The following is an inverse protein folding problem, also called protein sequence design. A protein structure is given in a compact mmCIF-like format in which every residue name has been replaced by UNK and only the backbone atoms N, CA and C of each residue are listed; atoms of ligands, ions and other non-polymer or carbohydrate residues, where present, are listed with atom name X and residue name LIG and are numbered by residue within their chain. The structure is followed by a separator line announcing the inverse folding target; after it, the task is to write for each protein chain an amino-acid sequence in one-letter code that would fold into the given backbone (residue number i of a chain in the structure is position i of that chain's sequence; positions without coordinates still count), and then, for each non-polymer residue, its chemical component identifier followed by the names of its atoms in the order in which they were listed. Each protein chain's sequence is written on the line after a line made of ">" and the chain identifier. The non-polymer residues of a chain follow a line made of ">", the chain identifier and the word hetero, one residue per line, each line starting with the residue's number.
data_IF_827327259042
#
_entry.id   IF_827327259042
#
_cell.length_a   1.000
_cell.length_b   1.000
_cell.length_c   1.000
_cell.angle_alpha   90.00
_cell.angle_beta   90.00
_cell.angle_gamma   90.00
#
_symmetry.space_group_name_H-M   'P 1'
#
loop_
_entity.id
_entity.type
_entity.pdbx_description
1 polymer ?
#
# COMPACT_ATOMS: atom_id res chain seq x y z
N UNK A 1 17.92 6.68 -3.89
CA UNK A 1 18.44 7.71 -3.11
C UNK A 1 16.88 8.48 -3.68
N UNK A 2 15.48 9.05 -2.55
CA UNK A 2 14.88 9.69 -2.54
C UNK A 2 15.24 11.57 -3.01
N UNK A 3 15.39 11.88 -4.13
CA UNK A 3 15.36 13.01 -4.70
C UNK A 3 16.96 13.39 -3.79
N UNK A 4 18.02 12.32 -3.79
CA UNK A 4 19.29 12.50 -3.89
C UNK A 4 19.88 12.68 -2.12
N UNK A 5 18.90 12.68 -1.90
CA UNK A 5 18.97 12.57 0.37
C UNK A 5 18.82 11.35 0.72
N UNK A 6 19.43 10.60 2.13
CA UNK A 6 19.51 10.30 3.11
C UNK A 6 18.23 10.03 3.75
N UNK A 7 17.77 9.12 4.31
CA UNK A 7 16.22 9.56 5.40
C UNK A 7 16.58 10.95 6.20
N UNK A 8 17.60 10.88 6.93
CA UNK A 8 17.92 11.72 7.85
C UNK A 8 18.36 13.21 7.32
N UNK A 9 18.44 13.36 6.27
CA UNK A 9 18.39 14.39 5.46
C UNK A 9 17.67 14.68 4.53
N UNK A 10 16.04 14.47 5.00
CA UNK A 10 14.87 14.78 4.41
C UNK A 10 14.17 15.92 5.11
N UNK A 11 13.80 16.92 4.22
CA UNK A 11 13.90 18.27 4.59
C UNK A 11 12.26 18.04 5.48
N UNK A 12 11.90 18.63 6.53
CA UNK A 12 11.03 19.04 7.20
C UNK A 12 9.76 19.48 5.94
N UNK A 13 8.83 19.14 5.76
CA UNK A 13 7.82 20.00 5.11
C UNK A 13 6.50 20.18 5.72
N UNK A 14 6.14 21.56 5.71
CA UNK A 14 4.95 21.92 6.16
C UNK A 14 3.25 21.25 6.18
N UNK A 15 2.68 22.33 6.74
CA UNK A 15 1.19 21.43 6.04
C UNK A 15 0.93 21.85 4.77
N UNK A 16 0.90 23.34 4.12
CA UNK A 16 0.82 23.63 3.10
C UNK A 16 1.49 22.00 2.21
N UNK A 17 2.92 21.94 1.98
CA UNK A 17 3.29 21.12 1.29
C UNK A 17 2.56 19.66 1.88
N UNK A 18 2.29 19.38 2.77
CA UNK A 18 1.61 18.13 3.24
C UNK A 18 0.43 18.37 2.38
N UNK A 19 -0.24 18.96 2.62
CA UNK A 19 -1.66 19.26 1.85
C UNK A 19 -1.66 19.02 0.15
N UNK A 20 -0.45 19.69 -0.65
CA UNK A 20 0.02 19.34 -1.74
C UNK A 20 0.24 17.84 -1.50
N UNK A 21 0.95 17.43 -0.85
CA UNK A 21 1.72 15.91 -1.57
C UNK A 21 0.43 15.00 -1.10
N UNK A 22 -0.62 15.08 -0.03
CA UNK A 22 -1.24 13.87 -0.21
C UNK A 22 -2.66 13.73 -0.72
N UNK A 23 -3.08 15.31 -1.04
CA UNK A 23 -4.11 15.37 -2.34
C UNK A 23 -4.14 14.49 -3.31
N UNK A 24 -3.35 14.02 -3.95
CA UNK A 24 -3.17 12.78 -5.04
C UNK A 24 -3.66 11.62 -4.20
N UNK A 25 -3.15 11.15 -3.19
CA UNK A 25 -4.03 10.20 -1.95
C UNK A 25 -4.89 9.43 -1.57
N UNK A 26 -5.42 8.63 -1.82
CA UNK A 26 -6.71 8.13 -1.54
C UNK A 26 -6.37 6.75 -0.42
N UNK A 27 -7.07 6.54 0.62
CA UNK A 27 -7.12 5.84 1.78
C UNK A 27 -8.44 4.60 1.71
N UNK A 28 -7.97 3.69 1.39
CA UNK A 28 -9.09 2.62 1.91
C UNK A 28 -8.82 1.83 2.63
N UNK A 29 -9.88 1.62 3.57
CA UNK A 29 -10.18 0.22 4.63
C UNK A 29 -10.69 -0.79 4.49
N UNK A 30 -10.06 -1.93 3.70
CA UNK A 30 -11.13 -3.34 3.79
C UNK A 30 -12.01 -3.97 4.51
N UNK A 31 -11.62 -3.54 6.06
CA UNK A 31 -12.88 -3.34 7.05
C UNK A 31 -12.84 -1.93 7.04
N UNK A 32 -14.54 -1.91 6.83
CA UNK A 32 -15.25 -0.47 7.42
C UNK A 32 -15.35 -0.02 8.70
N UNK A 33 -15.47 -1.07 9.56
CA UNK A 33 -16.02 -0.49 11.06
C UNK A 33 -14.02 -0.55 11.78
N UNK A 34 -14.97 0.31 12.62
CA UNK A 34 -13.42 0.58 13.73
C UNK A 34 -13.63 -0.84 14.36
N UNK A 35 -12.40 -0.85 14.87
CA UNK A 35 -11.49 -2.16 15.89
C UNK A 35 -10.66 -1.95 16.96
N UNK A 36 -9.93 -2.56 17.83
CA UNK A 36 -9.24 -2.35 18.65
C UNK A 36 -7.58 -2.36 18.34
N UNK A 37 -6.58 -2.46 18.45
CA UNK A 37 -5.50 -1.99 18.68
C UNK A 37 -4.71 -3.51 18.01
N UNK A 38 -5.64 -4.25 17.95
CA UNK A 38 -5.08 -5.87 17.04
C UNK A 38 -5.84 -5.74 15.77
N UNK A 39 -5.33 -6.74 15.02
CA UNK A 39 -6.42 -6.81 13.09
C UNK A 39 -6.31 -8.46 13.48
N UNK A 40 -7.55 -9.18 13.24
CA UNK A 40 -7.52 -10.71 12.81
C UNK A 40 -7.60 -10.38 11.57
N UNK A 41 -6.77 -11.29 10.81
CA UNK A 41 -6.86 -11.61 9.25
C UNK A 41 -7.53 -12.38 9.12
N UNK A 42 -8.90 -13.26 9.71
CA UNK A 42 -9.72 -14.08 9.67
C UNK A 42 -10.97 -12.69 9.21
N UNK A 43 -11.37 -12.46 10.23
CA UNK A 43 -12.33 -10.71 10.25
C UNK A 43 -11.95 -9.91 9.05
N UNK A 44 -10.32 -9.55 8.53
CA UNK A 44 -10.84 -8.84 7.46
C UNK A 44 -10.89 -9.24 6.63
N UNK A 45 -10.32 -10.62 6.29
CA UNK A 45 -10.91 -11.68 4.96
C UNK A 45 -12.53 -11.81 4.64
N UNK A 46 -12.97 -11.50 5.89
CA UNK A 46 -14.59 -11.67 6.48
C UNK A 46 -14.77 -10.03 5.69
N UNK A 47 -14.72 -9.36 6.15
CA UNK A 47 -15.24 -8.26 5.68
C UNK A 47 -15.06 -7.95 3.88
N UNK A 48 -13.66 -8.48 3.73
CA UNK A 48 -12.77 -7.93 2.31
C UNK A 48 -13.97 -8.99 1.41
N UNK A 49 -14.01 -10.20 1.71
CA UNK A 49 -15.54 -10.95 0.60
C UNK A 49 -17.00 -10.40 0.87
N UNK A 50 -17.23 -9.51 2.07
CA UNK A 50 -18.28 -9.16 2.24
C UNK A 50 -18.33 -7.88 1.14
N UNK A 51 -17.82 -6.99 1.36
CA UNK A 51 -17.60 -5.28 1.03
C UNK A 51 -17.13 -5.72 -0.15
N UNK A 52 -16.74 -6.72 -1.05
CA UNK A 52 -15.99 -6.90 -2.41
C UNK A 52 -16.24 -6.04 -3.49
N UNK A 53 -17.55 -5.79 -3.39
CA UNK A 53 -18.12 -5.29 -4.89
C UNK A 53 -17.89 -3.67 -5.01
N UNK A 54 -18.29 -3.50 -3.19
CA UNK A 54 -17.65 -1.93 -2.85
C UNK A 54 -16.54 -1.55 -2.85
N UNK A 55 -15.55 -2.09 -2.59
CA UNK A 55 -14.16 -1.93 -2.67
C UNK A 55 -14.06 -1.66 -4.26
N UNK A 56 -13.83 -2.88 -5.35
CA UNK A 56 -14.12 -2.90 -6.59
C UNK A 56 -14.55 -1.72 -7.09
N UNK A 57 -15.72 -0.80 -6.71
CA UNK A 57 -15.93 0.30 -7.19
C UNK A 57 -15.71 1.85 -6.54
N UNK A 58 -14.94 1.47 -5.26
CA UNK A 58 -13.86 2.47 -5.16
C UNK A 58 -12.63 2.69 -5.89
N UNK A 59 -12.09 1.26 -6.08
CA UNK A 59 -10.74 1.14 -6.98
C UNK A 59 -11.15 1.55 -8.80
N UNK A 60 -12.43 1.85 -8.68
CA UNK A 60 -13.29 2.20 -10.31
C UNK A 60 -13.32 3.82 -10.28
N UNK A 61 -13.78 4.41 -9.37
CA UNK A 61 -13.45 5.70 -8.95
C UNK A 61 -12.30 6.02 -8.70
N UNK A 62 -11.81 5.98 -7.97
CA UNK A 62 -10.21 6.23 -7.41
C UNK A 62 -9.73 6.27 -8.80
N UNK A 63 -9.52 5.19 -9.42
CA UNK A 63 -8.33 5.11 -10.69
C UNK A 63 -7.05 4.84 -10.02
N UNK A 64 -6.80 4.60 -9.40
CA UNK A 64 -4.95 4.30 -8.81
C UNK A 64 -4.35 4.34 -9.46
N UNK A 65 -2.99 4.81 -10.03
CA UNK A 65 -2.00 4.33 -10.72
C UNK A 65 -1.36 3.36 -9.71
N UNK A 66 -1.15 3.64 -8.46
CA UNK A 66 -0.17 2.72 -7.65
C UNK A 66 -1.42 2.27 -6.45
N UNK A 67 -1.49 1.03 -5.97
CA UNK A 67 -1.87 0.57 -4.87
C UNK A 67 -1.08 -0.03 -3.85
N UNK A 68 -1.18 0.45 -2.72
CA UNK A 68 -0.24 0.32 -1.23
C UNK A 68 -1.18 -0.43 -0.28
N UNK A 69 -0.73 -1.41 -0.45
CA UNK A 69 -1.07 -2.87 0.88
C UNK A 69 -0.23 -2.65 1.96
N UNK A 70 -0.55 -2.04 3.23
CA UNK A 70 -0.21 -1.84 4.43
C UNK A 70 -0.44 -3.35 5.49
N UNK A 71 -0.04 -4.59 5.20
CA UNK A 71 -0.34 -5.52 6.04
C UNK A 71 -1.29 -6.57 5.69
N UNK A 72 -2.06 -6.21 4.51
CA UNK A 72 -3.20 -6.42 3.76
C UNK A 72 -2.81 -7.21 2.39
N UNK A 73 -1.75 -7.19 1.72
CA UNK A 73 -2.12 -7.35 0.63
C UNK A 73 -2.53 -8.65 -0.15
N UNK A 74 -2.25 -10.02 0.91
CA UNK A 74 -2.61 -11.26 -0.02
C UNK A 74 -4.19 -11.00 0.30
N UNK A 75 -5.08 -10.85 1.00
CA UNK A 75 -6.53 -10.52 1.49
C UNK A 75 -7.03 -9.97 0.02
N UNK A 76 -6.25 -8.46 -0.06
CA UNK A 76 -6.51 -7.53 -0.95
C UNK A 76 -7.21 -8.51 -2.27
N UNK A 77 -5.55 -8.93 -2.77
CA UNK A 77 -5.07 -9.45 -4.43
C UNK A 77 -6.23 -10.65 -4.00
N UNK A 78 -6.49 -11.64 -3.54
CA UNK A 78 -6.94 -13.06 -3.35
C UNK A 78 -8.74 -12.48 -2.98
N UNK A 79 -9.22 -11.81 -2.65
CA UNK A 79 -10.53 -11.52 -2.32
C UNK A 79 -10.86 -10.43 -3.21
N UNK A 80 -10.50 -9.35 -3.51
CA UNK A 80 -11.03 -8.44 -4.52
C UNK A 80 -10.52 -8.55 -5.99
N UNK A 81 -9.57 -9.01 -5.98
CA UNK A 81 -8.49 -9.20 -7.19
C UNK A 81 -9.18 -10.08 -7.94
N UNK A 82 -9.28 -11.10 -7.24
CA UNK A 82 -9.37 -12.91 -8.16
C UNK A 82 -7.86 -13.47 -8.22
N UNK A 83 -6.69 -13.01 -7.24
CA UNK A 83 -5.70 -13.09 -7.70
C UNK A 83 -4.99 -14.15 -7.34
N UNK A 84 -4.16 -14.46 -7.49
CA UNK A 84 -3.14 -15.86 -6.58
C UNK A 84 -1.99 -15.39 -6.01
N UNK A 85 -2.01 -15.68 -4.56
CA UNK A 85 -0.78 -15.20 -3.67
C UNK A 85 0.49 -15.51 -4.04
N UNK A 86 0.88 -16.70 -4.92
CA UNK A 86 1.89 -16.94 -5.74
C UNK A 86 2.19 -15.76 -6.63
N UNK A 87 1.28 -14.83 -6.75
CA UNK A 87 1.60 -14.01 -7.87
C UNK A 87 1.97 -12.64 -7.66
N UNK A 88 3.16 -12.70 -6.46
CA UNK A 88 3.68 -11.83 -6.16
C UNK A 88 5.43 -11.45 -6.41
N UNK A 89 5.76 -10.69 -6.93
CA UNK A 89 7.17 -10.66 -7.02
C UNK A 89 7.92 -10.09 -6.07
N UNK A 90 8.62 -10.88 -5.23
CA UNK A 90 9.29 -10.80 -3.90
C UNK A 90 10.89 -10.43 -4.27
N UNK A 91 11.07 -9.15 -3.21
CA UNK A 91 11.80 -8.42 -3.60
C UNK A 91 12.59 -7.94 -1.94
N UNK A 92 12.17 -8.23 -0.88
CA UNK A 92 12.13 -8.43 0.69
C UNK A 92 11.66 -8.74 1.20
N UNK A 93 11.82 -8.52 2.52
CA UNK A 93 11.04 -8.86 3.69
C UNK A 93 9.75 -7.65 3.71
N UNK A 94 10.55 -6.63 3.07
CA UNK A 94 9.92 -5.29 3.58
C UNK A 94 8.74 -5.06 2.24
N UNK A 95 9.02 -5.80 1.19
CA UNK A 95 8.35 -5.18 -0.29
C UNK A 95 7.85 -6.71 -1.12
N UNK A 96 6.78 -6.75 -1.76
CA UNK A 96 6.64 -7.23 -2.96
C UNK A 96 5.70 -6.77 -3.71
N UNK A 97 5.72 -6.77 -5.09
CA UNK A 97 4.86 -5.62 -6.12
C UNK A 97 4.49 -6.95 -6.96
N UNK A 98 3.19 -6.53 -7.72
CA UNK A 98 2.83 -6.76 -8.88
C UNK A 98 2.58 -5.53 -10.09
N UNK A 99 2.42 -6.44 -11.39
CA UNK A 99 1.87 -5.00 -12.19
C UNK A 99 0.49 -6.16 -12.49
N UNK A 100 -1.21 -4.99 -12.64
CA UNK A 100 -1.90 -5.61 -12.82
C UNK A 100 -2.38 -4.63 -13.18
N UNK A 101 -3.41 -5.03 -14.75
CA UNK A 101 -4.16 -3.66 -15.91
C UNK A 101 -3.32 -2.11 -15.72
N UNK A 102 -1.36 -2.50 -15.88
CA UNK A 102 -1.46 -1.26 -15.74
C UNK A 102 -1.16 -0.68 -14.47
N UNK A 103 -1.34 -0.85 -13.28
CA UNK A 103 -1.40 -0.79 -11.84
C UNK A 103 0.16 -1.14 -11.30
N UNK A 104 0.42 -0.44 -10.54
CA UNK A 104 1.62 -1.07 -9.75
C UNK A 104 0.71 -1.54 -8.38
N UNK A 105 0.61 -2.64 -8.03
CA UNK A 105 0.52 -3.29 -6.78
C UNK A 105 1.47 -3.75 -5.30
N UNK A 106 1.24 -2.83 -4.33
CA UNK A 106 2.68 -3.06 -3.60
C UNK A 106 1.87 -3.97 -2.10
N UNK A 107 2.75 -4.78 -1.77
CA UNK A 107 2.36 -5.30 -0.60
C UNK A 107 3.59 -5.04 0.25
N UNK A 108 3.17 -4.30 1.31
CA UNK A 108 4.37 -3.95 2.68
C UNK A 108 3.47 -4.47 3.85
N UNK A 109 4.25 -4.51 5.17
CA UNK A 109 3.90 -4.59 6.57
C UNK A 109 2.92 -2.88 6.79
N UNK A 110 2.29 -3.54 8.24
CA UNK A 110 1.14 -2.50 8.35
C UNK A 110 1.85 -1.06 8.96
N UNK A 111 1.58 0.08 8.71
CA UNK A 111 1.75 1.68 9.38
C UNK A 111 2.56 1.64 10.48
N UNK A 112 1.57 0.67 11.60
CA UNK A 112 1.38 0.73 12.78
C UNK A 112 2.38 0.01 13.30
N UNK A 113 2.93 -1.36 12.27
CA UNK A 113 4.40 -1.77 13.00
C UNK A 113 5.70 -1.27 13.46
N UNK A 114 5.91 -1.43 15.01
CA UNK A 114 7.26 -1.26 15.04
C UNK A 114 8.65 -0.96 14.13
N UNK A 115 8.45 -0.95 12.97
CA UNK A 115 9.38 -0.57 12.20
C UNK A 115 10.37 0.78 11.67
N UNK A 116 11.79 0.67 11.62
CA UNK A 116 12.03 1.84 11.33
C UNK A 116 12.25 2.34 10.19
N UNK A 117 11.56 4.08 10.74
CA UNK A 117 11.00 4.91 9.41
C UNK A 117 12.46 4.67 8.48
N UNK A 118 13.38 4.77 8.60
CA UNK A 118 14.51 4.61 7.54
C UNK A 118 14.30 2.93 6.15
N UNK A 119 14.01 2.44 7.05
CA UNK A 119 13.86 0.97 6.61
C UNK A 119 12.25 1.12 5.44
N UNK A 120 11.47 1.63 6.06
CA UNK A 120 10.28 2.14 5.05
C UNK A 120 10.66 2.91 4.11
N UNK A 121 11.58 4.22 4.26
CA UNK A 121 11.74 4.75 3.26
C UNK A 121 12.81 4.35 2.30
N UNK A 122 13.90 3.30 2.59
CA UNK A 122 14.69 2.83 1.47
C UNK A 122 14.59 1.53 1.00
N UNK A 123 13.31 1.14 1.97
CA UNK A 123 13.25 -1.01 2.02
C UNK A 123 11.64 -0.80 1.14
N UNK A 124 11.45 0.24 1.11
CA UNK A 124 9.61 0.42 0.61
C UNK A 124 9.62 1.99 -0.40
N UNK A 125 9.59 2.83 -0.25
CA UNK A 125 9.32 4.21 -0.79
C UNK A 125 10.20 4.21 -2.17
N UNK A 126 11.52 3.46 -1.58
CA UNK A 126 12.55 3.88 -2.76
C UNK A 126 12.38 2.74 -4.06
N UNK A 127 12.28 1.58 -3.83
CA UNK A 127 11.82 0.61 -4.53
C UNK A 127 10.53 0.97 -5.40
N UNK A 128 9.59 1.29 -4.54
CA UNK A 128 8.17 1.82 -5.51
C UNK A 128 8.66 3.02 -6.86
N UNK A 129 9.53 3.87 -5.97
CA UNK A 129 9.62 5.33 -6.96
C UNK A 129 10.34 4.50 -8.20
N UNK A 130 11.76 3.25 -8.07
CA UNK A 130 12.46 3.11 -9.19
C UNK A 130 11.52 2.02 -10.14
N UNK A 131 10.54 1.31 -9.46
CA UNK A 131 9.50 0.55 -10.57
C UNK A 131 8.21 1.43 -11.41
N UNK A 132 8.25 2.68 -10.68
CA UNK A 132 7.48 3.74 -11.28
C UNK A 132 8.09 4.49 -12.18
N UNK A 133 9.72 4.42 -12.41
CA UNK A 133 10.09 5.11 -13.34
C UNK A 133 11.01 4.24 -14.56
N UNK A 134 10.55 2.94 -14.19
CA UNK A 134 10.78 1.83 -15.49
C UNK A 134 9.24 1.42 -16.20
N UNK A 135 8.25 2.37 -16.20
CA UNK A 135 7.15 1.72 -16.86
C UNK A 135 7.22 2.77 -18.13
#
# INVERSE_FOLDING_TARGET
>A
MLYGKDYDKIDYIGEKERKKYLAPISVINLKKTPGGGTAHNSEIDKFAKTDKEFIKKQLEIYHPDIIICGGTGDIFIQDILDLNTSDWTYVSDYFSYLIYKNKIIVRTYHPGSRKSKTDFFEKVALPIKELWRNQ
#
